data_IF_737586576737
#
_entry.id   IF_737586576737
#
_cell.length_a   1.000
_cell.length_b   1.000
_cell.length_c   1.000
_cell.angle_alpha   90.00
_cell.angle_beta   90.00
_cell.angle_gamma   90.00
#
_symmetry.space_group_name_H-M   'P 1'
#
loop_
_entity.id
_entity.type
_entity.pdbx_description
1 polymer ?
#
# COMPACT_ATOMS: atom_id res chain seq x y z
N UNK A 1 1.58 13.22 13.80
CA UNK A 1 0.93 14.45 13.32
C UNK A 1 -0.49 14.12 12.59
N UNK A 2 -1.44 15.20 13.00
CA UNK A 2 -2.51 14.91 11.91
C UNK A 2 -2.65 16.26 11.22
N UNK A 3 -2.65 16.11 9.83
CA UNK A 3 -2.59 17.84 9.02
C UNK A 3 -3.94 18.44 9.63
N UNK A 4 -4.40 19.30 9.93
CA UNK A 4 -5.42 20.35 10.08
C UNK A 4 -5.68 21.26 8.92
N UNK A 5 -6.61 21.56 8.48
CA UNK A 5 -6.90 22.47 7.42
C UNK A 5 -6.63 23.63 8.02
N UNK A 6 -5.79 24.70 7.68
CA UNK A 6 -5.50 26.32 8.26
C UNK A 6 -6.89 26.95 8.08
N UNK A 7 -7.42 27.26 9.57
CA UNK A 7 -8.51 27.93 9.74
C UNK A 7 -7.31 29.67 10.57
N UNK A 8 -7.50 31.01 9.24
CA UNK A 8 -6.65 31.97 9.86
C UNK A 8 -7.51 32.55 10.91
N UNK A 9 -6.96 32.80 12.16
CA UNK A 9 -7.38 33.40 13.06
C UNK A 9 -7.41 32.38 14.37
N UNK A 10 -7.80 30.95 14.30
CA UNK A 10 -8.49 29.49 15.27
C UNK A 10 -6.89 29.36 16.01
N UNK A 11 -7.10 28.74 17.62
CA UNK A 11 -6.00 28.39 17.49
C UNK A 11 -5.86 26.99 17.03
N UNK A 12 -4.50 25.87 16.87
CA UNK A 12 -4.64 24.96 16.67
C UNK A 12 -5.85 23.38 17.08
N UNK A 13 -6.48 24.00 18.39
CA UNK A 13 -6.96 23.26 19.24
C UNK A 13 -8.95 23.55 18.70
N UNK A 14 -9.31 24.24 17.98
CA UNK A 14 -10.24 25.13 17.78
C UNK A 14 -10.98 24.56 16.38
N UNK A 15 -9.44 24.08 15.26
CA UNK A 15 -9.46 24.16 14.41
C UNK A 15 -10.77 22.66 13.75
N UNK A 16 -11.29 22.83 12.98
CA UNK A 16 -12.28 21.84 12.43
C UNK A 16 -11.80 21.27 12.15
N UNK A 17 -12.19 19.70 12.21
CA UNK A 17 -11.62 18.35 11.63
C UNK A 17 -12.65 17.88 10.55
N UNK A 18 -13.49 18.67 10.43
CA UNK A 18 -14.70 17.87 9.33
C UNK A 18 -14.07 17.94 7.49
N UNK A 19 -14.79 17.14 6.88
CA UNK A 19 -13.82 17.37 5.63
C UNK A 19 -14.39 18.21 5.11
N UNK A 20 -13.58 18.93 4.56
CA UNK A 20 -13.80 20.71 3.28
C UNK A 20 -14.06 20.85 1.93
N UNK A 21 -14.75 20.65 1.09
CA UNK A 21 -14.72 20.54 -0.15
C UNK A 21 -14.34 22.18 -0.90
N UNK A 22 -13.38 22.88 -1.55
CA UNK A 22 -13.73 23.94 -2.31
C UNK A 22 -13.58 23.70 -3.95
N UNK A 23 -13.90 25.15 -4.54
CA UNK A 23 -13.66 24.70 -5.82
C UNK A 23 -12.83 25.79 -6.33
N UNK A 24 -12.08 25.57 -7.04
CA UNK A 24 -10.93 26.66 -7.44
C UNK A 24 -12.01 27.61 -8.52
N UNK A 25 -11.29 28.74 -9.28
CA UNK A 25 -11.69 29.44 -10.38
C UNK A 25 -11.99 28.71 -11.92
N UNK A 26 -10.88 27.72 -11.69
CA UNK A 26 -10.57 26.57 -12.59
C UNK A 26 -11.25 25.47 -12.92
N UNK A 27 -12.61 25.59 -12.11
CA UNK A 27 -13.65 24.41 -11.52
C UNK A 27 -12.77 23.47 -11.17
N UNK A 28 -11.64 23.13 -10.62
CA UNK A 28 -10.70 22.32 -9.76
C UNK A 28 -11.53 22.28 -8.79
N UNK A 29 -11.87 20.20 -8.35
CA UNK A 29 -12.41 20.87 -7.14
C UNK A 29 -11.31 19.91 -5.98
N UNK A 30 -11.46 20.66 -5.08
CA UNK A 30 -10.57 19.68 -4.06
C UNK A 30 -11.12 19.37 -2.81
N UNK A 31 -10.98 18.26 -2.33
CA UNK A 31 -11.32 18.20 -1.09
C UNK A 31 -10.19 17.63 -0.12
N UNK A 32 -10.05 17.62 1.53
CA UNK A 32 -9.32 17.63 2.44
C UNK A 32 -9.98 17.42 3.27
N UNK A 33 -9.95 16.07 4.25
CA UNK A 33 -10.18 15.82 5.81
C UNK A 33 -9.24 15.33 6.65
N UNK A 34 -9.05 15.13 7.98
CA UNK A 34 -8.78 14.86 9.01
C UNK A 34 -8.92 13.73 9.23
N UNK A 35 -9.60 12.57 8.87
CA UNK A 35 -9.54 11.33 9.70
C UNK A 35 -9.28 10.09 7.92
N UNK A 36 -8.65 9.47 8.43
CA UNK A 36 -8.04 7.90 7.41
C UNK A 36 -9.49 7.74 7.10
N UNK A 37 -9.75 6.94 8.34
CA UNK A 37 -11.24 6.21 7.86
C UNK A 37 -12.15 7.06 7.26
N UNK A 38 -12.74 8.58 7.03
CA UNK A 38 -13.40 8.84 6.26
C UNK A 38 -13.26 9.10 5.14
N UNK A 39 -12.21 8.46 4.33
CA UNK A 39 -11.48 8.60 3.15
C UNK A 39 -13.21 7.83 1.85
N UNK A 40 -14.12 6.74 2.32
CA UNK A 40 -14.85 6.56 1.27
C UNK A 40 -15.89 7.40 1.39
N UNK A 41 -16.41 8.08 2.74
CA UNK A 41 -17.75 9.04 2.52
C UNK A 41 -17.09 10.00 1.93
N UNK A 42 -15.77 10.93 2.40
CA UNK A 42 -14.77 11.25 0.92
C UNK A 42 -15.37 11.57 -0.26
N UNK A 43 -14.96 10.31 -0.79
CA UNK A 43 -15.05 10.27 -2.39
C UNK A 43 -16.32 10.14 -2.28
N UNK A 44 -17.37 9.33 -1.78
CA UNK A 44 -18.66 9.47 -2.31
C UNK A 44 -19.39 10.65 -2.02
N UNK A 45 -18.93 12.17 -1.65
CA UNK A 45 -19.46 13.37 -1.55
C UNK A 45 -18.79 14.05 -2.80
N UNK A 46 -18.10 14.15 -3.35
CA UNK A 46 -16.93 14.72 -4.28
C UNK A 46 -17.59 14.06 -5.64
N UNK A 47 -17.52 12.40 -5.97
CA UNK A 47 -18.50 12.08 -7.08
C UNK A 47 -19.54 12.22 -6.95
N UNK A 48 -20.65 12.17 -6.18
CA UNK A 48 -21.51 12.77 -5.97
C UNK A 48 -22.19 14.07 -6.74
N UNK A 49 -21.40 14.97 -6.08
CA UNK A 49 -20.79 16.06 -6.38
C UNK A 49 -21.03 16.62 -8.35
N UNK A 50 -19.39 16.25 -8.33
CA UNK A 50 -19.40 15.74 -9.93
C UNK A 50 -20.56 14.98 -10.46
N UNK A 51 -21.33 14.21 -9.91
CA UNK A 51 -22.15 12.86 -10.57
C UNK A 51 -23.50 14.34 -11.07
N UNK A 52 -23.93 14.92 -10.25
CA UNK A 52 -24.83 16.06 -10.51
C UNK A 52 -24.35 17.62 -11.36
N UNK A 53 -23.07 17.41 -11.29
CA UNK A 53 -22.47 18.42 -12.05
C UNK A 53 -22.63 18.14 -13.77
N UNK A 54 -21.71 17.18 -14.15
CA UNK A 54 -21.87 16.25 -15.44
C UNK A 54 -23.45 16.26 -15.86
N UNK A 55 -24.09 15.65 -14.94
CA UNK A 55 -25.68 15.09 -15.81
C UNK A 55 -26.96 16.70 -16.00
N UNK A 56 -25.89 17.98 -14.94
CA UNK A 56 -26.40 19.45 -15.41
C UNK A 56 -26.19 19.82 -16.60
N UNK A 57 -24.59 19.93 -16.85
CA UNK A 57 -24.01 20.30 -17.86
C UNK A 57 -23.95 19.48 -19.11
N UNK A 58 -23.70 18.22 -18.91
CA UNK A 58 -23.20 16.96 -20.19
C UNK A 58 -24.49 16.71 -20.78
N UNK A 59 -25.78 16.36 -19.71
CA UNK A 59 -26.95 15.71 -19.52
C UNK A 59 -26.17 13.97 -19.63
N UNK A 60 -25.07 13.96 -18.49
CA UNK A 60 -24.69 12.62 -18.23
C UNK A 60 -25.11 12.10 -17.04
N UNK A 61 -25.83 10.85 -17.54
CA UNK A 61 -26.47 10.04 -16.24
C UNK A 61 -25.32 9.02 -15.73
N UNK A 62 -25.08 8.55 -14.20
CA UNK A 62 -24.32 7.86 -13.55
C UNK A 62 -25.46 6.79 -12.43
N UNK A 63 -24.71 5.78 -12.15
CA UNK A 63 -25.78 4.64 -11.66
C UNK A 63 -25.29 5.07 -9.60
N UNK A 64 -26.03 4.81 -9.02
CA UNK A 64 -25.62 5.43 -7.63
C UNK A 64 -25.00 4.79 -7.32
N UNK A 65 -24.28 4.94 -5.87
CA UNK A 65 -22.83 4.63 -5.59
C UNK A 65 -23.02 2.96 -4.51
N UNK A 66 -22.05 2.36 -5.24
CA UNK A 66 -22.15 0.82 -4.50
C UNK A 66 -21.05 0.33 -3.63
N UNK A 67 -20.15 1.73 -3.35
CA UNK A 67 -18.58 1.59 -2.54
C UNK A 67 -18.96 0.99 -1.18
N UNK A 68 -20.00 1.06 -0.44
CA UNK A 68 -20.71 0.61 0.82
C UNK A 68 -20.74 -0.94 0.71
N UNK A 69 -21.19 -1.63 -0.26
CA UNK A 69 -20.93 -2.78 -0.41
C UNK A 69 -19.72 -3.65 -1.04
N UNK A 70 -19.11 -2.60 -1.45
CA UNK A 70 -17.08 -3.09 -2.72
C UNK A 70 -16.63 -3.91 -1.49
N UNK A 71 -16.05 -4.89 -1.85
CA UNK A 71 -14.43 -5.63 -1.19
C UNK A 71 -13.96 -4.84 -1.97
N UNK A 72 -13.06 -4.55 -0.88
CA UNK A 72 -11.66 -3.85 -1.18
C UNK A 72 -10.66 -5.55 -1.43
N UNK A 73 -9.95 -4.88 -2.06
CA UNK A 73 -8.84 -6.37 -2.39
C UNK A 73 -8.16 -6.71 -1.19
N UNK A 74 -8.17 -8.40 -0.87
CA UNK A 74 -8.20 -8.86 0.18
C UNK A 74 -8.99 -9.04 1.18
N UNK A 75 -10.18 -8.47 1.00
CA UNK A 75 -11.43 -8.04 2.06
C UNK A 75 -12.55 -9.14 2.12
N UNK A 76 -12.16 -10.00 0.89
CA UNK A 76 -13.33 -11.36 0.95
C UNK A 76 -12.52 -12.72 1.72
N UNK A 77 -12.95 -12.20 2.97
CA UNK A 77 -12.93 -12.95 4.19
C UNK A 77 -14.28 -13.84 5.06
N UNK A 78 -15.17 -13.49 4.36
CA UNK A 78 -16.13 -13.68 5.21
C UNK A 78 -16.87 -12.54 6.18
N UNK A 79 -16.25 -11.33 6.31
CA UNK A 79 -16.29 -10.91 6.98
C UNK A 79 -15.35 -10.46 8.49
N UNK A 80 -15.48 -9.62 9.24
CA UNK A 80 -14.12 -9.47 10.40
C UNK A 80 -14.71 -11.04 11.23
N UNK A 81 -16.18 -11.56 11.73
CA UNK A 81 -16.14 -12.30 12.74
C UNK A 81 -15.82 -13.72 11.80
N UNK A 82 -15.34 -13.84 11.05
CA UNK A 82 -14.97 -14.85 10.06
C UNK A 82 -13.38 -15.20 9.89
N UNK A 83 -12.59 -13.65 10.40
CA UNK A 83 -11.18 -13.96 9.95
C UNK A 83 -10.08 -14.67 10.62
N UNK A 84 -10.48 -14.64 11.39
CA UNK A 84 -9.44 -15.40 12.17
C UNK A 84 -9.66 -17.20 11.36
N UNK A 85 -11.12 -18.10 11.15
CA UNK A 85 -11.13 -19.18 10.86
C UNK A 85 -10.81 -19.27 9.27
N UNK A 86 -10.78 -17.89 8.92
CA UNK A 86 -10.28 -17.94 7.60
C UNK A 86 -9.06 -17.81 7.31
N UNK A 87 -8.27 -17.48 7.82
CA UNK A 87 -6.62 -17.53 8.30
C UNK A 87 -6.12 -18.73 8.84
N UNK A 88 -7.11 -19.13 9.75
CA UNK A 88 -6.76 -20.65 9.84
C UNK A 88 -6.65 -21.80 8.81
N UNK A 89 -7.82 -21.41 7.85
CA UNK A 89 -8.03 -22.66 6.93
C UNK A 89 -7.00 -22.27 5.57
N UNK A 90 -6.11 -20.84 5.64
CA UNK A 90 -5.03 -20.76 4.52
C UNK A 90 -3.98 -21.06 5.17
N UNK A 91 -3.44 -21.12 6.58
CA UNK A 91 -2.26 -21.90 6.99
C UNK A 91 -2.39 -23.24 6.95
N UNK A 92 -3.79 -24.13 7.23
CA UNK A 92 -3.66 -25.59 6.71
C UNK A 92 -3.53 -25.58 5.60
N UNK A 93 -4.17 -24.84 4.23
CA UNK A 93 -3.93 -25.20 2.77
C UNK A 93 -2.68 -25.13 2.39
N UNK A 94 -1.82 -23.70 2.84
CA UNK A 94 -0.18 -23.56 2.84
C UNK A 94 0.59 -24.83 3.14
N UNK A 95 0.42 -25.95 3.87
CA UNK A 95 0.76 -27.34 3.93
C UNK A 95 1.08 -27.52 2.91
N UNK A 96 0.17 -27.93 1.70
CA UNK A 96 0.39 -27.91 0.05
C UNK A 96 1.08 -27.73 -0.18
N UNK A 97 1.67 -26.76 -0.24
CA UNK A 97 2.66 -25.85 -0.49
C UNK A 97 4.12 -25.52 -0.21
N UNK A 98 4.01 -26.37 0.93
CA UNK A 98 5.50 -26.57 1.82
C UNK A 98 5.90 -25.19 2.35
N UNK A 99 4.98 -24.32 2.65
CA UNK A 99 4.73 -23.13 3.66
C UNK A 99 5.14 -23.24 4.72
N UNK A 100 6.12 -22.65 5.47
CA UNK A 100 5.90 -22.94 6.76
C UNK A 100 4.97 -22.16 7.42
N UNK A 101 3.99 -22.64 8.68
CA UNK A 101 3.23 -22.37 9.44
C UNK A 101 2.84 -20.84 9.48
N UNK A 102 3.96 -20.74 10.44
CA UNK A 102 4.41 -19.01 10.93
C UNK A 102 4.00 -18.14 9.62
N UNK A 103 5.03 -18.32 8.35
CA UNK A 103 4.70 -17.42 7.40
C UNK A 103 3.56 -17.41 6.77
N UNK A 104 2.91 -18.71 6.69
CA UNK A 104 1.87 -18.56 6.39
C UNK A 104 0.64 -17.63 6.59
N UNK A 105 1.01 -17.92 8.61
CA UNK A 105 -0.44 -17.40 9.06
C UNK A 105 -0.21 -15.49 8.77
N UNK A 106 1.12 -14.74 8.80
CA UNK A 106 1.37 -13.89 8.23
C UNK A 106 1.23 -13.60 7.47
N UNK A 107 1.35 -13.99 5.90
CA UNK A 107 1.07 -14.13 4.86
C UNK A 107 -1.12 -14.09 4.61
N UNK A 108 -1.51 -14.57 5.12
CA UNK A 108 -2.65 -14.99 5.36
C UNK A 108 -3.37 -13.62 5.87
N UNK A 109 -2.83 -13.54 6.98
CA UNK A 109 -3.31 -11.94 8.00
C UNK A 109 -3.45 -10.83 7.10
N UNK A 110 -2.23 -10.37 6.78
CA UNK A 110 -1.81 -9.39 5.53
C UNK A 110 -2.16 -9.32 4.63
N UNK A 111 -2.84 -10.11 4.21
CA UNK A 111 -2.64 -10.00 2.38
C UNK A 111 -4.67 -10.95 1.63
N UNK A 112 -4.80 -11.26 3.56
CA UNK A 112 -6.71 -11.71 3.49
C UNK A 112 -6.84 -12.71 2.35
N UNK A 113 -7.28 -12.13 1.35
CA UNK A 113 -8.59 -13.57 0.11
C UNK A 113 -7.46 -13.38 -0.99
N UNK A 114 -5.95 -12.51 -0.79
CA UNK A 114 -5.45 -12.49 -2.20
C UNK A 114 -4.39 -13.59 -1.81
N UNK A 115 -4.15 -13.88 -0.83
CA UNK A 115 -2.84 -15.17 -0.07
C UNK A 115 -2.73 -15.86 -0.68
N UNK A 116 -3.67 -16.50 -1.66
CA UNK A 116 -3.67 -17.78 -2.65
C UNK A 116 -2.94 -17.63 -3.57
N UNK A 117 -2.84 -16.03 -4.27
CA UNK A 117 -1.76 -15.68 -5.20
C UNK A 117 -0.31 -15.72 -4.87
N UNK A 118 0.07 -15.34 -3.38
CA UNK A 118 1.14 -15.58 -2.90
C UNK A 118 1.69 -17.00 -2.68
N UNK A 119 0.63 -18.08 -2.11
CA UNK A 119 1.25 -19.31 -2.36
C UNK A 119 1.18 -20.09 -3.73
N UNK A 120 0.59 -19.48 -4.53
CA UNK A 120 1.26 -19.89 -6.05
C UNK A 120 2.56 -19.34 -6.80
N UNK A 121 2.65 -18.38 -5.97
CA UNK A 121 4.34 -17.14 -6.41
C UNK A 121 4.87 -18.08 -5.71
N UNK A 122 4.89 -18.65 -4.59
CA UNK A 122 5.90 -19.93 -3.66
C UNK A 122 6.18 -21.12 -4.27
N UNK A 123 5.61 -21.48 -5.61
CA UNK A 123 6.35 -22.75 -6.27
C UNK A 123 6.32 -22.33 -7.59
N UNK A 124 7.09 -20.85 -7.80
CA UNK A 124 8.02 -20.59 -9.13
C UNK A 124 9.06 -21.06 -9.13
N UNK A 125 10.05 -21.44 -9.97
CA UNK A 125 11.48 -21.83 -9.86
C UNK A 125 12.23 -21.15 -9.50
N UNK A 126 12.10 -19.97 -9.82
CA UNK A 126 12.80 -18.27 -9.48
C UNK A 126 12.72 -18.52 -8.18
N UNK A 127 12.17 -18.49 -7.42
CA UNK A 127 11.95 -18.08 -6.18
C UNK A 127 13.74 -18.77 -5.44
N UNK A 128 13.61 -20.12 -6.13
CA UNK A 128 15.20 -21.25 -5.29
C UNK A 128 16.20 -20.18 -6.06
N UNK A 129 16.34 -19.12 -6.92
CA UNK A 129 17.59 -18.48 -7.34
C UNK A 129 17.36 -17.08 -6.62
N UNK A 130 16.65 -16.89 -6.00
CA UNK A 130 16.54 -14.93 -5.63
C UNK A 130 17.20 -14.41 -4.24
N UNK A 131 17.84 -15.19 -3.32
CA UNK A 131 18.45 -15.53 -2.43
C UNK A 131 18.00 -14.64 -1.40
N UNK A 132 16.44 -14.82 -1.55
CA UNK A 132 15.37 -13.71 -0.50
C UNK A 132 14.87 -15.22 0.11
N UNK A 133 14.13 -15.12 1.09
CA UNK A 133 13.34 -15.69 2.21
C UNK A 133 12.30 -15.77 1.69
N UNK A 134 11.46 -16.53 1.44
CA UNK A 134 10.37 -17.31 1.10
C UNK A 134 9.23 -15.57 0.89
N UNK A 135 8.76 -15.39 2.50
CA UNK A 135 8.10 -14.36 2.04
C UNK A 135 8.23 -13.40 2.20
N UNK A 136 9.88 -12.49 1.94
CA UNK A 136 10.08 -11.44 1.54
C UNK A 136 9.64 -11.51 -0.37
N UNK A 137 9.95 -12.93 -0.70
CA UNK A 137 10.21 -12.88 -2.56
C UNK A 137 8.53 -13.06 -2.42
N UNK A 138 8.06 -14.31 -2.21
CA UNK A 138 6.54 -13.48 -2.39
C UNK A 138 5.69 -12.28 -2.47
N UNK A 139 6.39 -11.44 -1.63
CA UNK A 139 5.58 -10.13 -0.87
C UNK A 139 5.75 -9.40 -2.26
N UNK A 140 7.15 -9.75 -2.57
CA UNK A 140 8.13 -8.59 -4.11
C UNK A 140 7.89 -8.68 -5.10
N UNK A 141 7.38 -10.73 -5.35
CA UNK A 141 7.13 -10.47 -6.36
C UNK A 141 5.40 -10.36 -6.65
N UNK A 142 4.01 -10.51 -5.94
CA UNK A 142 2.83 -9.99 -5.96
C UNK A 142 2.69 -8.25 -5.99
N UNK A 143 3.91 -7.82 -5.22
CA UNK A 143 4.15 -6.39 -5.30
C UNK A 143 4.21 -5.60 -6.73
N UNK A 144 5.25 -6.50 -7.18
CA UNK A 144 5.15 -6.17 -8.80
C UNK A 144 4.33 -6.55 -9.48
N UNK A 145 3.67 -7.56 -9.73
CA UNK A 145 2.45 -8.09 -10.70
C UNK A 145 1.55 -7.46 -10.16
N UNK A 146 0.87 -7.10 -8.69
CA UNK A 146 -0.21 -6.85 -8.23
C UNK A 146 -0.37 -5.22 -7.64
N UNK A 147 0.82 -4.73 -7.39
CA UNK A 147 0.25 -3.44 -6.23
C UNK A 147 1.52 -2.42 -7.13
N UNK A 148 1.70 -2.03 -8.17
CA UNK A 148 2.76 -1.15 -9.25
C UNK A 148 4.27 -1.25 -8.32
N UNK A 149 4.49 -2.11 -7.38
CA UNK A 149 5.70 -1.73 -7.40
C UNK A 149 7.14 -1.53 -8.38
N UNK A 150 7.50 -0.73 -8.69
CA UNK A 150 8.42 -0.02 -9.89
C UNK A 150 9.65 -0.09 -9.33
N UNK A 151 10.06 0.19 -8.22
CA UNK A 151 11.64 0.47 -7.37
C UNK A 151 11.49 -0.10 -6.46
N UNK A 152 12.89 -0.14 -5.62
CA UNK A 152 13.05 -0.95 -4.61
C UNK A 152 12.62 -0.23 -3.16
N UNK A 153 12.36 1.29 -3.46
CA UNK A 153 11.52 2.14 -2.33
C UNK A 153 10.21 1.66 -2.40
N UNK A 154 9.37 1.40 -3.16
CA UNK A 154 8.22 1.20 -3.63
C UNK A 154 8.18 -0.31 -2.45
N UNK A 155 8.70 -1.15 -2.82
CA UNK A 155 8.74 -2.40 -1.87
C UNK A 155 9.03 -2.42 -0.46
N UNK A 156 10.36 -1.88 -0.16
CA UNK A 156 10.80 -1.71 0.97
C UNK A 156 10.53 -0.96 2.14
N UNK A 157 9.60 0.23 1.82
CA UNK A 157 9.20 1.49 2.05
C UNK A 157 7.43 1.53 2.03
N UNK A 158 6.88 1.37 0.96
CA UNK A 158 5.77 1.51 0.84
C UNK A 158 4.71 0.49 0.77
N UNK A 159 5.39 -0.82 0.71
CA UNK A 159 4.50 -1.78 1.03
C UNK A 159 4.75 -2.99 2.11
N UNK A 160 6.03 -3.23 1.82
CA UNK A 160 6.08 -3.69 3.37
C UNK A 160 6.63 -3.18 4.04
N UNK A 161 6.99 -1.82 4.84
CA UNK A 161 7.05 -1.16 5.52
C UNK A 161 8.41 -1.46 6.01
N UNK A 162 9.61 -2.28 5.49
CA UNK A 162 10.43 -2.92 6.21
C UNK A 162 11.41 -1.59 6.78
N UNK A 163 11.71 -0.99 6.06
CA UNK A 163 12.58 0.15 6.38
C UNK A 163 12.16 0.80 7.60
N UNK A 164 11.15 1.11 8.15
CA UNK A 164 10.60 1.35 9.54
C UNK A 164 10.30 0.41 10.34
N UNK A 165 9.85 -0.54 10.44
CA UNK A 165 9.37 -1.57 11.29
C UNK A 165 10.09 -2.70 11.41
N UNK A 166 11.72 -2.92 10.05
CA UNK A 166 12.21 -3.85 10.58
C UNK A 166 13.71 -3.82 9.28
N UNK A 167 14.44 -2.97 9.76
CA UNK A 167 15.90 -2.35 9.19
C UNK A 167 16.35 -3.31 8.58
N UNK A 168 16.68 -4.32 9.92
CA UNK A 168 17.87 -5.65 9.64
C UNK A 168 17.47 -5.93 8.17
N UNK A 169 16.39 -6.88 8.03
CA UNK A 169 15.86 -7.48 7.28
C UNK A 169 16.18 -6.48 5.81
N UNK A 170 15.79 -5.34 5.31
CA UNK A 170 16.14 -4.24 4.99
C UNK A 170 18.08 -3.65 4.49
N UNK A 171 18.48 -4.35 5.71
CA UNK A 171 20.11 -4.40 5.17
C UNK A 171 20.71 -5.43 4.68
N UNK A 172 20.03 -6.64 5.46
CA UNK A 172 20.53 -7.92 4.76
C UNK A 172 19.88 -8.22 3.72
N UNK A 173 18.77 -7.92 3.02
CA UNK A 173 18.42 -8.44 1.89
C UNK A 173 18.12 -7.16 0.40
N UNK A 174 18.29 -6.21 1.13
CA UNK A 174 18.50 -4.94 -0.35
C UNK A 174 18.84 -5.31 -1.45
N UNK A 175 20.25 -5.38 -1.58
CA UNK A 175 20.54 -5.98 -2.57
C UNK A 175 19.96 -7.23 -3.66
N UNK A 176 19.49 -8.21 -2.68
CA UNK A 176 18.57 -8.92 -3.44
C UNK A 176 17.72 -8.70 -3.97
N UNK A 177 16.85 -7.51 -3.16
CA UNK A 177 15.41 -6.84 -4.07
C UNK A 177 15.54 -6.80 -5.06
N UNK A 178 17.18 -5.17 -5.12
CA UNK A 178 17.30 -5.36 -6.14
C UNK A 178 17.60 -5.66 -7.16
N UNK A 179 18.57 -6.69 -6.91
CA UNK A 179 18.41 -7.44 -8.55
C UNK A 179 17.83 -8.47 -9.06
N UNK A 180 16.04 -8.81 -8.07
CA UNK A 180 15.08 -9.31 -8.53
C UNK A 180 14.17 -8.11 -9.79
N UNK A 181 14.00 -7.27 -8.72
CA UNK A 181 13.60 -6.18 -9.60
C UNK A 181 13.77 -5.64 -11.03
N UNK A 182 15.37 -5.23 -10.53
CA UNK A 182 16.32 -5.67 -12.20
C UNK A 182 16.57 -6.44 -13.20
N UNK A 183 16.24 -7.89 -12.49
CA UNK A 183 15.80 -8.63 -13.42
C UNK A 183 14.41 -8.99 -14.76
N UNK A 184 13.44 -8.87 -13.22
CA UNK A 184 12.10 -8.59 -13.77
C UNK A 184 11.71 -7.73 -14.57
N UNK A 185 11.98 -6.21 -14.25
CA UNK A 185 11.92 -5.23 -14.78
C UNK A 185 12.59 -4.12 -15.69
N UNK A 186 13.59 -5.28 -16.47
CA UNK A 186 14.63 -5.15 -17.04
C UNK A 186 15.36 -3.53 -17.27
N UNK A 187 15.88 -3.47 -15.80
CA UNK A 187 16.54 -1.80 -15.31
C UNK A 187 18.14 -2.15 -16.29
N UNK A 188 18.35 -1.03 -16.33
CA UNK A 188 19.56 -0.79 -17.08
C UNK A 188 20.46 -0.46 -16.03
N UNK A 189 22.36 -0.31 -15.88
CA UNK A 189 23.06 -0.23 -15.58
C UNK A 189 22.54 1.04 -14.46
N UNK A 190 22.81 1.89 -15.41
CA UNK A 190 22.92 3.31 -15.19
C UNK A 190 21.03 3.32 -14.14
N UNK A 191 19.64 2.78 -14.05
CA UNK A 191 18.65 2.83 -13.53
C UNK A 191 18.86 1.80 -11.61
N UNK A 192 19.53 0.79 -12.07
CA UNK A 192 20.08 -0.16 -10.86
C UNK A 192 20.77 0.04 -9.82
N UNK A 193 21.61 1.69 -10.54
CA UNK A 193 22.33 2.25 -9.81
C UNK A 193 21.83 3.37 -8.57
N UNK A 194 21.14 3.97 -9.57
CA UNK A 194 20.09 5.11 -8.85
C UNK A 194 19.22 4.96 -8.20
N UNK A 195 18.67 3.48 -8.19
CA UNK A 195 17.57 2.79 -7.47
C UNK A 195 18.00 2.34 -6.17
N UNK A 196 19.86 1.60 -6.45
CA UNK A 196 20.29 1.39 -5.12
C UNK A 196 20.87 2.29 -4.57
N UNK A 197 21.17 4.03 -5.07
CA UNK A 197 21.55 5.41 -4.22
C UNK A 197 20.29 5.60 -3.88
N UNK A 198 19.54 5.77 -4.31
CA UNK A 198 17.84 5.90 -3.45
C UNK A 198 18.07 5.20 -2.15
N UNK A 199 18.35 3.80 -1.45
CA UNK A 199 17.60 3.09 -1.20
C UNK A 199 18.55 3.25 0.07
N UNK A 200 20.27 3.41 -0.44
CA UNK A 200 20.77 3.82 0.42
C UNK A 200 20.51 5.02 1.81
N UNK A 201 20.01 6.21 0.82
CA UNK A 201 19.91 7.70 1.32
C UNK A 201 18.78 7.02 2.10
N UNK A 202 17.36 6.47 1.99
CA UNK A 202 16.46 6.16 2.79
C UNK A 202 16.70 5.53 3.99
N UNK A 203 18.05 4.62 3.93
CA UNK A 203 18.03 3.63 5.46
C UNK A 203 18.96 4.76 5.95
N UNK A 204 19.68 5.56 5.31
CA UNK A 204 20.64 6.64 5.81
C UNK A 204 19.89 7.98 6.83
N UNK A 205 18.77 8.24 6.29
CA UNK A 205 17.16 8.53 6.67
C UNK A 205 16.90 8.65 7.56
N UNK A 206 16.65 7.18 7.76
CA UNK A 206 15.54 6.33 8.57
C UNK A 206 16.67 5.77 10.04
N UNK A 207 18.12 5.81 9.98
CA UNK A 207 18.70 5.45 10.84
C UNK A 207 19.03 7.14 11.51
N UNK A 208 20.02 7.80 10.73
CA UNK A 208 20.27 9.47 11.59
C UNK A 208 18.96 9.46 12.26
N UNK A 209 18.04 9.88 12.62
CA UNK A 209 16.77 10.51 13.38
C UNK A 209 17.23 11.97 12.60
N UNK A 210 16.08 12.55 12.61
CA UNK A 210 15.59 13.67 11.97
C UNK A 210 16.89 15.13 12.94
N UNK A 211 18.13 15.21 12.87
CA UNK A 211 18.98 15.71 13.63
C UNK A 211 18.45 17.53 12.45
N UNK A 212 17.59 17.79 11.93
CA UNK A 212 17.44 19.25 11.53
C UNK A 212 16.83 19.56 12.87
N UNK A 213 17.20 21.05 13.53
CA UNK A 213 16.62 21.66 14.26
C UNK A 213 15.29 21.76 13.62
N UNK A 214 14.30 21.93 14.85
CA UNK A 214 13.00 22.34 13.97
C UNK A 214 13.01 23.71 13.93
N UNK A 215 12.37 24.50 12.62
CA UNK A 215 12.60 25.41 12.43
C UNK A 215 11.65 26.31 12.19
#
# INVERSE_FOLDING_TARGET
VRPLILEEGKDPSEISRKDEVWEGESGLLTIAGGKLTGYRHMALEIVDLLAKRLKKEYGLTFKPCATKELKISGGDVGGSKNFDHFVKQKVDAAKGFGIDEDVAYRLASKYGSNVDDLFNIAQTAQYHTSKLPLEIYVELIYGIQQEMVFKPTDFLVRRSGKLYFNIDDVLQYKDAVIDVLADMLQYSEGQKQAYTDEVNKAIDEAQSGNNQPAV
#
